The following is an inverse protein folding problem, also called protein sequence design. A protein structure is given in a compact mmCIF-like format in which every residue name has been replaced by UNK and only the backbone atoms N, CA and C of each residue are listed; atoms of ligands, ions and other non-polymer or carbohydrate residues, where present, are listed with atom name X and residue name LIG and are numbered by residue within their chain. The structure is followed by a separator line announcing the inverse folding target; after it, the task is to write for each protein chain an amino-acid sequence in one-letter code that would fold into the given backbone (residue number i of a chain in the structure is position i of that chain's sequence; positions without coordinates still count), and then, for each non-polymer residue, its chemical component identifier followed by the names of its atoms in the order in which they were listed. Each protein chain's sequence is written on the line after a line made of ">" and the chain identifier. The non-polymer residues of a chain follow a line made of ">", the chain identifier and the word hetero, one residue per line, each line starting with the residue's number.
data_IF_437982875226
#
_entry.id   IF_437982875226
#
_cell.length_a   1.000
_cell.length_b   1.000
_cell.length_c   1.000
_cell.angle_alpha   90.00
_cell.angle_beta   90.00
_cell.angle_gamma   90.00
#
_symmetry.space_group_name_H-M   'P 1'
#
loop_
_entity.id
_entity.type
_entity.pdbx_description
1 polymer ?
#
# COMPACT_ATOMS: atom_id res chain seq x y z
N UNK A 1 -4.53 -18.65 6.71
CA UNK A 1 -4.94 -16.89 5.94
C UNK A 1 -3.17 -16.66 5.83
N UNK A 2 -3.11 -16.32 5.58
CA UNK A 2 -1.54 -16.17 4.98
C UNK A 2 -1.32 -14.49 5.24
N UNK A 3 -0.47 -14.12 5.76
CA UNK A 3 -0.37 -12.56 5.38
C UNK A 3 0.33 -12.04 4.03
N UNK A 4 -0.41 -10.71 3.84
CA UNK A 4 -0.35 -10.10 2.16
C UNK A 4 0.22 -8.80 3.13
N UNK A 5 0.93 -8.09 1.89
CA UNK A 5 1.38 -6.42 1.88
C UNK A 5 1.39 -5.87 0.72
N UNK A 6 0.64 -5.11 0.06
CA UNK A 6 0.65 -4.60 -0.55
C UNK A 6 1.56 -3.20 -0.95
N UNK A 7 1.85 -2.75 0.26
CA UNK A 7 2.96 -1.32 0.38
C UNK A 7 4.16 -2.32 0.80
N UNK A 8 5.59 -2.22 0.33
CA UNK A 8 6.87 -2.38 0.35
C UNK A 8 7.57 -1.87 -0.24
N UNK A 9 8.76 -1.63 -0.03
CA UNK A 9 9.66 -0.55 -0.61
C UNK A 9 11.31 -1.75 -0.76
N UNK A 10 11.62 -1.38 -1.55
CA UNK A 10 13.19 -2.23 -2.02
C UNK A 10 14.23 -0.82 -2.29
N UNK A 11 15.20 -1.49 -2.43
CA UNK A 11 16.51 -0.36 -2.91
C UNK A 11 16.62 0.54 -4.16
N UNK A 12 14.96 0.11 -4.24
CA UNK A 12 15.14 1.06 -5.79
C UNK A 12 14.34 2.63 -5.20
N UNK A 13 14.38 2.59 -3.93
CA UNK A 13 14.10 3.55 -3.40
C UNK A 13 14.81 3.97 -2.09
N UNK A 14 14.16 3.70 -1.01
CA UNK A 14 15.05 3.39 0.21
C UNK A 14 14.64 2.47 1.42
N UNK A 15 14.37 1.74 0.59
CA UNK A 15 14.29 0.27 1.25
C UNK A 15 15.89 -0.62 1.72
N UNK A 16 16.01 -1.39 2.24
CA UNK A 16 17.50 -2.10 2.56
C UNK A 16 17.41 -3.16 1.49
N UNK A 17 16.39 -4.06 1.34
CA UNK A 17 16.47 -5.23 0.38
C UNK A 17 16.16 -4.99 -1.09
N UNK A 18 17.03 -5.90 -2.26
CA UNK A 18 16.94 -6.26 -3.44
C UNK A 18 15.62 -6.57 -3.68
N UNK A 19 14.90 -6.52 -4.58
CA UNK A 19 13.29 -7.23 -4.82
C UNK A 19 13.16 -8.66 -4.64
N UNK A 20 13.95 -9.20 -5.20
CA UNK A 20 14.38 -11.09 -4.98
C UNK A 20 14.18 -10.99 -3.60
N UNK A 21 15.01 -10.66 -2.63
CA UNK A 21 15.48 -10.54 -0.83
C UNK A 21 13.92 -10.66 -0.59
N UNK A 22 13.50 -9.28 -0.49
CA UNK A 22 12.17 -8.80 -0.12
C UNK A 22 11.53 -10.28 -0.41
N UNK A 23 10.71 -10.37 -1.50
CA UNK A 23 10.17 -11.69 -1.63
C UNK A 23 10.49 -12.91 -1.31
N UNK A 24 11.82 -12.96 -1.02
CA UNK A 24 12.49 -14.26 -0.26
C UNK A 24 11.82 -14.26 1.25
N UNK A 25 12.43 -12.65 1.62
CA UNK A 25 11.94 -12.66 3.39
C UNK A 25 10.63 -12.65 3.46
N UNK A 26 9.52 -12.27 2.87
CA UNK A 26 8.29 -12.42 2.78
C UNK A 26 7.58 -14.08 2.74
N UNK A 27 8.42 -14.26 2.09
CA UNK A 27 8.06 -15.91 1.71
C UNK A 27 8.37 -16.54 3.20
N UNK A 28 9.45 -16.56 3.94
CA UNK A 28 10.06 -16.96 4.69
C UNK A 28 9.01 -16.56 5.95
N UNK A 29 8.16 -15.30 6.21
CA UNK A 29 7.46 -15.07 7.00
C UNK A 29 5.99 -15.55 6.62
N UNK A 30 6.13 -16.33 5.60
CA UNK A 30 4.32 -16.74 5.24
C UNK A 30 3.51 -15.71 4.54
N UNK A 31 4.08 -14.75 4.01
CA UNK A 31 3.43 -14.02 2.78
C UNK A 31 2.63 -14.68 2.04
N UNK A 32 2.02 -14.81 1.34
CA UNK A 32 1.53 -15.41 0.12
C UNK A 32 1.63 -14.13 -1.07
N UNK A 33 1.24 -12.95 -1.28
CA UNK A 33 1.18 -11.78 -2.00
C UNK A 33 2.12 -10.72 -1.23
N UNK A 34 2.51 -9.96 -2.27
CA UNK A 34 3.53 -8.30 -1.69
C UNK A 34 3.18 -7.92 -3.27
N UNK A 35 3.14 -6.52 -2.89
CA UNK A 35 2.90 -4.96 -3.51
C UNK A 35 4.39 -4.80 -3.26
N UNK A 36 5.26 -4.66 -4.58
CA UNK A 36 6.71 -3.70 -4.45
C UNK A 36 6.11 -2.33 -5.41
N UNK A 37 6.09 -1.81 -4.02
CA UNK A 37 5.57 -0.76 -4.11
C UNK A 37 6.40 0.93 -4.15
N UNK A 38 7.75 1.01 -4.06
CA UNK A 38 9.05 1.84 -4.53
C UNK A 38 8.33 3.11 -4.37
N UNK A 39 8.90 4.23 -3.76
CA UNK A 39 8.51 5.70 -3.97
C UNK A 39 9.13 6.25 -5.13
N UNK A 40 8.65 6.62 -5.89
CA UNK A 40 8.24 7.64 -7.08
C UNK A 40 7.69 9.31 -6.86
N UNK A 41 8.32 10.18 -8.26
CA UNK A 41 8.21 11.11 -8.36
C UNK A 41 8.69 10.89 -10.02
N UNK A 42 7.85 11.81 -10.75
CA UNK A 42 8.50 12.50 -12.12
C UNK A 42 10.07 12.21 -12.56
N UNK A 43 11.17 12.20 -11.16
CA UNK A 43 12.70 11.60 -11.56
C UNK A 43 12.74 10.45 -11.78
N UNK A 44 12.22 9.30 -11.24
CA UNK A 44 12.65 7.90 -11.39
C UNK A 44 11.09 7.30 -11.57
N UNK A 45 9.89 7.66 -11.89
CA UNK A 45 8.85 7.24 -12.36
C UNK A 45 8.86 5.79 -13.29
N UNK A 46 9.76 5.95 -14.72
CA UNK A 46 9.63 5.59 -15.40
C UNK A 46 10.88 3.88 -15.56
N UNK A 47 11.76 4.25 -14.94
CA UNK A 47 12.87 3.21 -14.51
C UNK A 47 12.39 2.35 -13.74
N UNK A 48 11.69 3.29 -12.46
CA UNK A 48 11.54 2.31 -11.33
C UNK A 48 10.43 1.05 -11.62
N UNK A 49 9.12 2.01 -12.48
CA UNK A 49 8.08 1.04 -12.41
C UNK A 49 8.39 -0.01 -13.64
N UNK A 50 9.58 -0.02 -14.90
CA UNK A 50 9.85 -1.16 -15.82
C UNK A 50 10.60 -2.06 -15.00
N UNK A 51 11.57 -1.45 -14.47
CA UNK A 51 12.24 -2.33 -13.66
C UNK A 51 11.12 -3.32 -12.61
N UNK A 52 9.95 -2.99 -11.59
CA UNK A 52 9.42 -3.59 -11.09
C UNK A 52 8.75 -4.71 -11.64
N UNK A 53 8.20 -4.05 -12.96
CA UNK A 53 7.71 -5.21 -13.58
C UNK A 53 8.24 -6.37 -14.28
N UNK A 54 9.46 -5.94 -14.40
CA UNK A 54 10.51 -6.93 -14.98
C UNK A 54 11.08 -7.75 -13.82
N UNK A 55 11.32 -7.70 -12.38
CA UNK A 55 11.52 -8.32 -11.31
C UNK A 55 10.00 -9.10 -10.99
N UNK A 56 9.21 -8.65 -10.53
CA UNK A 56 7.76 -9.05 -10.33
C UNK A 56 7.46 -10.20 -11.22
N UNK A 57 7.61 -10.34 -12.85
CA UNK A 57 7.90 -11.20 -13.44
C UNK A 57 8.29 -12.35 -13.09
N UNK A 58 9.97 -12.11 -12.85
CA UNK A 58 10.78 -13.49 -12.66
C UNK A 58 10.08 -14.10 -11.09
N UNK A 59 9.86 -13.34 -10.28
CA UNK A 59 9.79 -13.95 -9.02
C UNK A 59 8.60 -14.68 -9.17
N UNK A 60 7.30 -14.30 -9.76
CA UNK A 60 6.01 -14.84 -10.36
C UNK A 60 6.48 -16.12 -10.83
N UNK A 61 7.05 -16.41 -12.09
CA UNK A 61 7.61 -17.48 -12.74
C UNK A 61 8.65 -18.80 -11.65
N UNK A 62 9.44 -17.90 -11.27
CA UNK A 62 10.52 -18.48 -10.44
C UNK A 62 9.96 -18.91 -8.50
N UNK A 63 9.45 -18.40 -7.91
CA UNK A 63 8.82 -18.72 -6.48
C UNK A 63 7.39 -19.21 -6.45
N UNK A 64 7.44 -20.38 -5.80
CA UNK A 64 6.35 -21.25 -5.81
C UNK A 64 5.26 -21.04 -4.97
N UNK A 65 5.71 -20.20 -3.51
CA UNK A 65 4.90 -19.64 -2.54
C UNK A 65 4.24 -18.24 -2.46
N UNK A 66 4.76 -17.09 -3.06
CA UNK A 66 4.66 -15.96 -3.19
C UNK A 66 4.03 -15.38 -4.45
N UNK A 67 3.39 -14.43 -4.75
CA UNK A 67 3.13 -13.92 -5.67
C UNK A 67 3.59 -11.96 -5.38
N UNK A 68 4.27 -11.33 -6.70
CA UNK A 68 4.70 -10.19 -7.09
C UNK A 68 3.77 -9.29 -7.68
N UNK A 69 3.52 -8.54 -7.02
CA UNK A 69 2.38 -7.29 -8.17
C UNK A 69 3.19 -6.16 -8.37
N UNK A 70 3.33 -5.70 -9.58
CA UNK A 70 4.17 -4.81 -9.61
C UNK A 70 3.77 -3.23 -9.26
N UNK A 71 3.93 -2.25 -8.69
CA UNK A 71 3.29 -1.20 -8.10
C UNK A 71 4.47 0.18 -8.13
N UNK A 72 3.41 1.23 -7.51
CA UNK A 72 4.51 2.25 -7.40
C UNK A 72 3.60 3.00 -6.06
N UNK A 73 4.51 3.67 -5.53
CA UNK A 73 3.86 5.04 -4.34
C UNK A 73 4.42 6.16 -4.88
N UNK A 74 3.41 7.15 -5.26
CA UNK A 74 3.93 8.05 -5.71
C UNK A 74 3.95 9.05 -4.18
N UNK A 75 5.38 10.04 -4.04
CA UNK A 75 5.60 10.06 -2.64
C UNK A 75 5.91 11.74 -2.73
N UNK A 76 5.45 12.22 -1.92
CA UNK A 76 5.27 14.09 -1.62
C UNK A 76 5.44 14.75 -3.06
N UNK A 77 5.16 14.51 -3.96
CA UNK A 77 4.25 14.80 -5.73
C UNK A 77 3.74 15.91 -5.44
N UNK A 78 3.64 16.90 -6.24
CA UNK A 78 2.76 17.93 -6.60
C UNK A 78 1.31 17.30 -6.26
N UNK A 79 0.33 17.71 -5.31
CA UNK A 79 -0.86 17.31 -5.50
C UNK A 79 -1.27 17.13 -6.94
N UNK A 80 -1.48 18.21 -7.59
CA UNK A 80 -2.27 18.52 -9.00
C UNK A 80 -1.43 17.87 -9.66
N UNK A 81 -0.42 16.84 -9.87
CA UNK A 81 1.05 16.11 -10.29
C UNK A 81 0.66 14.48 -10.45
N UNK A 82 -0.88 14.23 -9.42
CA UNK A 82 -1.18 12.69 -8.94
C UNK A 82 -1.33 12.46 -9.74
N UNK A 83 -2.90 12.85 -10.51
CA UNK A 83 -3.43 12.34 -11.73
C UNK A 83 -2.64 11.74 -12.96
N UNK A 84 -1.78 12.81 -13.36
CA UNK A 84 -0.84 12.63 -14.04
C UNK A 84 0.22 11.40 -13.94
N UNK A 85 0.96 11.63 -12.55
CA UNK A 85 1.77 9.93 -12.74
C UNK A 85 1.15 9.15 -12.66
N UNK A 86 0.33 9.07 -11.82
CA UNK A 86 -0.59 7.58 -11.29
C UNK A 86 -1.52 7.30 -13.25
N UNK A 87 -1.60 7.77 -13.97
CA UNK A 87 -1.51 7.45 -15.36
C UNK A 87 -0.79 7.02 -15.91
N UNK A 88 0.61 7.70 -16.30
CA UNK A 88 1.93 7.62 -16.50
C UNK A 88 1.98 5.90 -15.78
N UNK A 89 1.75 5.75 -14.42
CA UNK A 89 2.24 4.49 -14.07
C UNK A 89 1.85 3.57 -14.38
N UNK A 90 -0.02 3.75 -14.77
CA UNK A 90 -0.52 2.55 -15.47
C UNK A 90 0.19 2.70 -16.88
N UNK A 91 0.28 3.15 -17.45
CA UNK A 91 1.04 2.94 -18.74
C UNK A 91 2.08 2.68 -19.29
N UNK A 92 3.01 2.50 -17.94
CA UNK A 92 3.99 1.69 -17.74
C UNK A 92 4.30 0.87 -17.20
N UNK A 93 3.12 0.10 -16.81
CA UNK A 93 2.92 -1.34 -16.91
C UNK A 93 2.73 -1.67 -15.02
N UNK A 94 2.43 0.00 -14.11
CA UNK A 94 1.92 -0.25 -12.85
C UNK A 94 0.65 -1.41 -12.55
N UNK A 95 0.35 -2.53 -12.08
CA UNK A 95 -1.05 -2.61 -11.39
C UNK A 95 -1.27 -2.52 -10.67
N UNK A 96 -0.14 -1.92 -9.38
CA UNK A 96 -0.69 -1.09 -7.89
C UNK A 96 -0.28 0.43 -8.29
N UNK A 97 -1.15 1.25 -8.19
CA UNK A 97 -1.02 2.70 -7.94
C UNK A 97 -0.82 3.12 -6.49
N UNK A 98 -0.07 3.86 -5.25
CA UNK A 98 -0.40 3.81 -4.01
C UNK A 98 0.09 5.14 -4.22
N UNK A 99 -0.82 6.24 -3.03
CA UNK A 99 -0.25 7.59 -3.03
C UNK A 99 0.02 7.53 -1.57
N UNK A 100 1.13 8.44 -1.23
CA UNK A 100 1.95 8.66 0.58
C UNK A 100 0.76 9.90 0.75
N UNK A 101 0.01 9.42 1.92
CA UNK A 101 -1.43 10.33 2.21
C UNK A 101 -0.63 11.37 3.30
N UNK A 102 -1.87 12.43 3.72
CA UNK A 102 -1.03 12.70 4.46
C UNK A 102 -0.91 12.59 5.88
N UNK A 103 0.17 11.33 6.37
CA UNK A 103 0.25 10.71 7.75
C UNK A 103 0.95 12.41 8.25
N UNK A 104 0.53 12.15 9.75
CA UNK A 104 1.28 13.07 11.04
C UNK A 104 2.82 12.97 10.75
N UNK A 105 3.20 12.15 10.16
CA UNK A 105 4.35 11.82 10.72
C UNK A 105 5.94 12.74 9.88
N UNK A 106 5.07 12.62 8.68
CA UNK A 106 5.79 13.75 7.44
C UNK A 106 5.38 15.05 7.46
N UNK A 107 5.96 15.66 6.14
CA UNK A 107 5.92 17.16 5.85
C UNK A 107 5.01 16.95 4.84
N UNK A 108 3.93 16.12 4.94
CA UNK A 108 2.98 15.91 3.23
C UNK A 108 2.40 17.33 3.31
N UNK A 109 2.24 17.36 1.96
CA UNK A 109 1.62 18.69 1.08
C UNK A 109 0.16 18.89 1.70
N UNK A 110 -0.52 19.70 2.38
CA UNK A 110 -2.10 19.76 2.34
C UNK A 110 -2.51 19.48 0.79
N UNK A 111 -3.53 18.43 0.95
CA UNK A 111 -4.83 18.58 -0.44
C UNK A 111 -3.79 17.22 -1.35
N UNK A 112 -2.98 16.23 -1.09
CA UNK A 112 -2.84 14.96 -1.08
C UNK A 112 -3.57 14.33 -1.22
N UNK A 113 -4.45 13.81 -0.10
CA UNK A 113 -5.37 13.27 -0.18
C UNK A 113 -6.21 13.31 -1.05
N UNK A 114 -7.28 14.68 -0.84
CA UNK A 114 -8.37 15.04 -2.03
C UNK A 114 -7.68 15.00 -3.24
N UNK A 115 -5.98 15.24 -4.09
CA UNK A 115 -6.24 14.55 -5.35
C UNK A 115 -6.00 13.41 -5.67
N UNK A 116 -5.30 12.38 -4.66
CA UNK A 116 -5.11 10.96 -4.71
C UNK A 116 -6.26 10.33 -5.07
N UNK A 117 -7.40 10.63 -3.85
CA UNK A 117 -8.93 9.93 -4.03
C UNK A 117 -9.46 10.75 -5.77
N UNK A 118 -9.00 11.59 -6.19
CA UNK A 118 -9.64 12.08 -7.10
C UNK A 118 -8.87 11.82 -8.61
N UNK A 119 -8.20 10.46 -8.41
CA UNK A 119 -6.92 9.93 -9.37
C UNK A 119 -7.20 8.65 -9.33
N UNK A 120 -6.57 8.23 -10.46
CA UNK A 120 -6.38 6.29 -10.92
C UNK A 120 -5.38 5.70 -9.52
N UNK A 121 -5.67 5.40 -8.63
CA UNK A 121 -5.22 5.11 -7.64
C UNK A 121 -5.92 3.93 -7.10
N UNK A 122 -5.30 3.33 -6.11
CA UNK A 122 -5.61 1.81 -5.45
C UNK A 122 -5.60 1.64 -4.28
N UNK A 123 -5.00 2.55 -3.64
CA UNK A 123 -4.71 2.37 -2.29
C UNK A 123 -4.24 4.02 -2.24
N UNK A 124 -4.96 4.73 -1.00
CA UNK A 124 -4.74 5.75 -0.06
C UNK A 124 -3.65 5.06 0.94
N UNK A 125 -2.47 5.32 0.36
CA UNK A 125 -1.51 4.74 2.15
C UNK A 125 -1.40 5.59 3.17
N UNK A 126 -1.71 5.25 4.58
CA UNK A 126 -1.34 5.83 5.59
C UNK A 126 -2.02 7.70 5.60
N UNK A 127 -3.23 7.76 5.39
CA UNK A 127 -3.83 8.82 4.62
C UNK A 127 -4.00 10.23 6.57
N UNK A 128 -3.22 9.72 7.28
CA UNK A 128 -3.19 10.82 8.28
C UNK A 128 -4.51 11.11 8.75
N UNK A 129 -4.66 12.35 9.38
CA UNK A 129 -6.08 13.00 9.60
C UNK A 129 -7.04 12.97 8.60
N UNK A 130 -7.42 12.03 7.73
CA UNK A 130 -8.59 12.42 6.64
C UNK A 130 -9.78 12.55 6.75
N UNK A 131 -10.17 13.53 6.17
CA UNK A 131 -11.88 13.71 6.81
C UNK A 131 -12.45 13.06 6.32
N UNK A 132 -13.47 13.76 6.98
CA UNK A 132 -14.97 12.86 6.76
C UNK A 132 -15.32 13.11 4.98
N UNK A 133 -15.30 13.73 4.32
CA UNK A 133 -15.46 14.02 3.20
C UNK A 133 -14.71 13.35 1.98
N UNK A 134 -12.99 13.34 2.56
CA UNK A 134 -12.28 12.37 1.81
C UNK A 134 -12.75 11.06 1.70
N UNK A 135 -12.80 10.11 3.14
CA UNK A 135 -13.72 8.93 3.53
C UNK A 135 -14.55 8.88 2.17
N UNK A 136 -15.96 10.08 2.15
CA UNK A 136 -17.06 9.36 1.59
C UNK A 136 -16.52 9.31 -0.20
N UNK A 137 -15.54 10.15 -0.50
CA UNK A 137 -14.68 10.19 -1.51
C UNK A 137 -14.31 9.26 -2.05
N UNK A 138 -13.27 9.04 -0.82
CA UNK A 138 -13.16 7.34 -1.15
C UNK A 138 -13.66 5.81 -1.05
N UNK A 139 -14.51 6.03 -0.53
CA UNK A 139 -15.94 4.94 -0.96
C UNK A 139 -16.44 5.27 -2.10
N UNK A 140 -17.09 6.24 -3.00
CA UNK A 140 -17.34 6.33 -3.77
C UNK A 140 -16.49 5.76 -5.40
N UNK A 141 -15.58 5.93 -5.14
CA UNK A 141 -14.16 5.98 -5.94
C UNK A 141 -14.00 4.50 -5.82
N UNK A 142 -14.10 4.20 -4.68
CA UNK A 142 -13.83 2.61 -4.69
C UNK A 142 -12.13 2.05 -4.70
N UNK A 143 -11.68 2.95 -3.55
CA UNK A 143 -10.08 3.08 -3.01
C UNK A 143 -10.16 2.51 -1.89
N UNK A 144 -8.79 1.82 -1.75
CA UNK A 144 -9.05 1.39 -0.25
C UNK A 144 -7.83 2.19 0.51
N UNK A 145 -8.53 3.01 1.55
CA UNK A 145 -7.89 2.83 2.60
C UNK A 145 -7.03 2.35 3.43
N UNK A 146 -5.46 2.66 3.50
CA UNK A 146 -4.15 2.06 4.14
C UNK A 146 -4.63 2.24 5.64
N UNK A 147 -4.29 0.37 6.61
CA UNK A 147 -4.44 0.89 7.96
C UNK A 147 -2.47 -0.10 7.64
N UNK A 148 -1.37 1.24 8.64
CA UNK A 148 -0.45 0.39 7.87
C UNK A 148 0.02 -0.35 9.44
N UNK A 149 1.05 -0.67 9.81
CA UNK A 149 2.08 -1.82 10.70
C UNK A 149 3.16 -0.39 10.85
N UNK A 150 3.76 0.63 9.81
CA UNK A 150 4.71 1.15 9.99
C UNK A 150 4.62 1.94 11.15
N UNK A 151 5.86 2.13 11.79
CA UNK A 151 6.05 2.86 13.23
C UNK A 151 5.82 4.60 12.54
N UNK A 152 5.20 5.52 13.82
CA UNK A 152 4.93 6.33 12.76
C UNK A 152 3.47 7.29 12.11
N UNK A 153 3.38 6.18 11.21
CA UNK A 153 2.20 6.30 9.68
C UNK A 153 1.21 5.59 10.37
N UNK A 154 1.44 4.79 11.67
CA UNK A 154 0.26 3.70 12.11
C UNK A 154 -0.56 4.70 13.41
N UNK A 155 0.37 5.70 13.74
CA UNK A 155 -0.53 6.80 14.87
C UNK A 155 -1.92 7.65 14.62
N UNK A 156 -2.14 7.03 13.34
CA UNK A 156 -3.68 7.45 13.05
C UNK A 156 -4.49 6.36 12.26
N UNK A 157 -4.03 5.23 12.39
CA UNK A 157 -5.14 3.78 12.61
C UNK A 157 -6.43 3.96 13.05
N UNK A 158 -6.55 4.52 14.10
CA UNK A 158 -7.81 4.62 15.31
C UNK A 158 -8.51 5.69 14.19
N UNK A 159 -8.40 6.68 13.99
CA UNK A 159 -9.05 7.61 13.26
C UNK A 159 -9.21 7.36 12.10
N UNK A 160 -8.45 6.74 11.30
CA UNK A 160 -8.71 6.23 9.88
C UNK A 160 -10.18 5.12 10.18
N UNK A 161 -9.42 4.13 10.91
CA UNK A 161 -10.40 2.75 11.14
C UNK A 161 -11.98 3.21 11.38
N UNK A 162 -11.84 4.19 12.34
CA UNK A 162 -13.45 4.89 12.93
C UNK A 162 -14.35 5.15 11.89
N UNK A 163 -12.99 6.28 10.95
CA UNK A 163 -14.42 6.82 10.28
C UNK A 163 -14.45 6.12 8.83
N UNK A 164 -13.72 5.20 8.49
CA UNK A 164 -13.94 3.89 7.64
C UNK A 164 -14.99 3.08 8.00
N UNK A 165 -15.15 2.74 8.99
CA UNK A 165 -16.46 1.66 9.37
C UNK A 165 -17.74 2.73 9.61
N UNK A 166 -17.61 3.72 10.03
CA UNK A 166 -18.70 4.75 10.11
C UNK A 166 -19.51 4.87 8.42
N UNK A 167 -18.40 5.02 7.79
CA UNK A 167 -18.74 5.24 6.15
C UNK A 167 -19.06 4.26 5.46
N UNK A 168 -18.19 3.17 5.76
CA UNK A 168 -18.56 1.96 5.01
C UNK A 168 -17.50 1.70 3.52
N UNK A 169 -16.05 2.69 4.15
CA UNK A 169 -15.01 2.60 2.97
C UNK A 169 -14.56 1.38 3.18
N UNK A 170 -13.99 0.83 2.00
CA UNK A 170 -12.85 -0.34 2.48
C UNK A 170 -11.63 0.23 2.90
N UNK A 171 -11.01 -0.94 3.71
CA UNK A 171 -9.48 -0.87 4.33
C UNK A 171 -9.03 -2.02 3.83
N UNK A 172 -7.79 -1.95 3.82
CA UNK A 172 -6.59 -3.30 3.26
C UNK A 172 -5.51 -2.96 5.13
N UNK A 173 -4.64 -3.88 4.36
CA UNK A 173 -3.39 -3.67 6.03
C UNK A 173 -2.56 -3.96 5.14
N UNK A 174 -1.27 -3.27 5.49
CA UNK A 174 -0.15 -3.02 4.74
C UNK A 174 0.85 -3.23 6.01
N UNK A 175 2.25 -3.17 5.67
CA UNK A 175 3.34 -3.00 6.19
C UNK A 175 3.87 -1.86 6.06
N UNK A 176 4.11 -1.60 4.50
CA UNK A 176 5.23 -0.57 4.26
C UNK A 176 6.79 -0.69 4.97
N UNK A 177 6.98 -1.78 4.38
CA UNK A 177 7.88 -2.42 4.98
C UNK A 177 9.29 -2.11 3.91
N UNK A 178 10.26 -1.75 4.62
CA UNK A 178 11.83 -1.18 4.08
C UNK A 178 12.85 -2.09 4.52
N UNK A 179 12.89 -2.98 5.73
CA UNK A 179 13.75 -3.94 6.22
C UNK A 179 13.34 -4.84 6.75
N UNK A 180 14.35 -5.83 6.99
CA UNK A 180 13.45 -7.43 7.85
C UNK A 180 12.57 -7.10 8.54
N UNK A 181 12.65 -6.64 9.77
CA UNK A 181 12.08 -6.12 11.12
C UNK A 181 10.85 -6.01 10.84
N UNK A 182 10.34 -5.29 9.79
CA UNK A 182 9.07 -4.53 9.71
C UNK A 182 8.37 -5.15 8.48
N UNK A 183 8.75 -6.43 8.17
CA UNK A 183 7.66 -7.84 7.73
C UNK A 183 6.78 -8.49 8.92
N UNK A 184 6.37 -7.76 9.54
CA UNK A 184 5.78 -8.34 10.45
C UNK A 184 4.52 -10.00 9.85
N UNK A 185 4.72 -10.83 11.45
CA UNK A 185 3.42 -11.90 10.91
C UNK A 185 2.14 -11.56 11.16
N UNK A 186 1.13 -12.55 10.47
CA UNK A 186 -0.30 -12.37 11.02
C UNK A 186 -0.34 -12.24 11.86
N UNK A 187 -0.17 -12.60 13.35
CA UNK A 187 -0.38 -12.45 14.10
C UNK A 187 -0.18 -11.10 14.83
N UNK A 188 1.06 -10.52 14.30
CA UNK A 188 1.34 -9.22 14.62
C UNK A 188 0.41 -8.12 13.80
N UNK A 189 -0.04 -8.51 12.85
CA UNK A 189 -0.29 -7.45 11.79
C UNK A 189 -2.12 -7.33 12.29
N UNK A 190 -2.97 -8.46 12.66
CA UNK A 190 -3.97 -8.48 13.34
C UNK A 190 -3.85 -7.57 14.74
N UNK A 191 -2.48 -7.83 15.41
CA UNK A 191 -2.81 -6.83 16.72
C UNK A 191 -2.89 -5.13 16.39
N UNK A 192 -1.70 -5.05 14.96
CA UNK A 192 -2.26 -3.72 14.88
C UNK A 192 -3.58 -3.28 14.73
N UNK A 193 -4.35 -4.44 13.76
CA UNK A 193 -5.52 -3.63 13.17
C UNK A 193 -6.43 -3.73 14.28
N UNK A 194 -6.10 -4.57 15.74
CA UNK A 194 -7.51 -4.74 16.95
C UNK A 194 -6.95 -3.50 17.50
N UNK A 195 -5.31 -2.95 17.55
CA UNK A 195 -4.87 -1.97 18.67
C UNK A 195 -5.68 -0.66 17.77
N UNK A 196 -5.84 -0.60 16.16
CA UNK A 196 -6.78 0.34 15.71
C UNK A 196 -8.22 0.63 16.19
N UNK A 197 -9.00 -0.17 17.12
CA UNK A 197 -9.93 -0.32 17.30
C UNK A 197 -11.25 -1.26 16.82
N UNK A 198 -10.27 -2.26 16.24
CA UNK A 198 -11.17 -3.04 15.15
C UNK A 198 -11.31 -4.37 16.05
N UNK A 199 -12.68 -4.80 16.15
CA UNK A 199 -13.00 -6.39 15.95
C UNK A 199 -12.38 -7.32 15.32
N UNK A 200 -12.12 -8.78 15.69
CA UNK A 200 -11.48 -9.51 14.95
C UNK A 200 -11.92 -9.83 14.03
N UNK A 201 -12.96 -9.89 13.84
CA UNK A 201 -14.23 -10.01 12.12
C UNK A 201 -13.65 -8.72 11.28
N UNK A 202 -13.64 -7.67 11.79
CA UNK A 202 -13.12 -6.19 10.79
C UNK A 202 -11.98 -6.33 10.66
N UNK A 203 -10.57 -6.97 11.28
CA UNK A 203 -9.58 -7.17 10.98
C UNK A 203 -9.39 -8.39 10.11
N UNK A 204 -10.20 -9.64 10.43
CA UNK A 204 -10.07 -10.30 9.30
C UNK A 204 -11.02 -10.05 7.87
N UNK A 205 -11.73 -8.79 7.95
CA UNK A 205 -11.84 -8.08 6.31
C UNK A 205 -10.96 -7.56 6.17
N UNK A 206 -10.05 -7.00 6.54
CA UNK A 206 -8.94 -6.06 6.00
C UNK A 206 -8.62 -7.41 5.22
N UNK A 207 -7.52 -7.87 5.73
CA UNK A 207 -6.64 -9.22 5.65
C UNK A 207 -7.82 -9.93 4.11
N UNK A 208 -9.01 -9.55 3.91
CA UNK A 208 -9.96 -10.59 2.93
C UNK A 208 -9.91 -9.52 1.79
N UNK A 209 -10.12 -8.62 1.88
CA UNK A 209 -10.03 -7.10 0.92
C UNK A 209 -8.66 -6.99 0.82
N UNK A 210 -7.50 -7.03 1.20
CA UNK A 210 -6.15 -6.78 0.87
C UNK A 210 -5.61 -8.40 -0.24
N UNK A 211 -6.62 -9.30 -0.11
CA UNK A 211 -6.20 -10.58 -1.01
C UNK A 211 -7.13 -10.50 -1.85
N UNK A 212 -8.34 -9.67 -2.18
CA UNK A 212 -9.03 -9.59 -3.00
C UNK A 212 -8.56 -8.48 -3.88
N UNK A 213 -7.79 -7.25 -3.25
CA UNK A 213 -7.12 -6.73 -4.16
C UNK A 213 -6.04 -7.03 -4.81
N UNK A 214 -4.96 -7.94 -4.01
CA UNK A 214 -4.12 -9.02 -4.63
C UNK A 214 -4.71 -9.71 -6.13
N UNK A 215 -5.41 -10.56 -5.47
CA UNK A 215 -5.72 -11.46 -7.03
C UNK A 215 -6.73 -10.48 -8.26
N UNK A 216 -7.02 -9.01 -8.10
CA UNK A 216 -7.71 -8.89 -8.72
C UNK A 216 -6.21 -7.83 -9.77
N UNK A 217 -4.94 -7.74 -9.01
CA UNK A 217 -4.09 -7.21 -9.76
C UNK A 217 -3.15 -8.23 -10.27
N UNK A 218 -3.49 -9.18 -9.98
CA UNK A 218 -2.74 -10.19 -11.03
C UNK A 218 -3.03 -10.73 -12.00
N UNK A 219 -4.31 -10.41 -12.32
CA UNK A 219 -5.38 -10.78 -13.91
C UNK A 219 -4.62 -9.99 -14.59
#
# INVERSE_FOLDING_TARGET
>A
MNMLSLHNHTIHSDGELIPSELARQCEENGYSHIGITDHADSSNLESLVVNTVKVCRDINKYFSSIKAIPGVELTHVAPKQIAFLAKEARRLGAKLVLVHGETISEPVRPGTNYEALNSDIDILAHPGLITKKEMVLAKKRGIYIEITTKHGHSFTNGHVAKLALEIGAKMVLSTDGHRPGEFVSLAQGLKTALGAGLTNAQALTLLKNTKILAEEKLR
#
